data_IF_444090586990
#
_entry.id   IF_444090586990
#
_cell.length_a   1.000
_cell.length_b   1.000
_cell.length_c   1.000
_cell.angle_alpha   90.00
_cell.angle_beta   90.00
_cell.angle_gamma   90.00
#
_symmetry.space_group_name_H-M   'P 1'
#
loop_
_entity.id
_entity.type
_entity.pdbx_description
1 polymer ?
#
# COMPACT_ATOMS: atom_id res chain seq x y z
N UNK A 1 12.89 2.51 2.40
CA UNK A 1 12.57 3.42 1.23
C UNK A 1 11.09 3.13 0.80
N UNK A 2 10.57 2.02 -0.12
CA UNK A 2 9.66 1.65 -0.64
C UNK A 2 8.44 1.79 0.45
N UNK A 3 8.13 1.77 1.55
CA UNK A 3 7.32 1.70 2.71
C UNK A 3 7.19 3.04 2.87
N UNK A 4 8.26 4.06 3.01
CA UNK A 4 7.69 5.68 2.89
C UNK A 4 6.92 6.16 1.50
N UNK A 5 7.82 5.52 0.14
CA UNK A 5 6.89 6.20 -1.01
C UNK A 5 5.08 5.02 -1.03
N UNK A 6 4.90 4.41 -0.18
CA UNK A 6 3.80 3.61 -0.55
C UNK A 6 2.75 4.27 0.65
N UNK A 7 3.54 4.76 1.78
CA UNK A 7 2.57 5.85 2.40
C UNK A 7 1.77 6.91 2.47
N UNK A 8 0.60 6.79 2.23
CA UNK A 8 -0.35 7.49 1.62
C UNK A 8 0.13 8.99 2.55
N UNK A 9 0.41 9.21 3.92
CA UNK A 9 0.87 10.99 4.92
C UNK A 9 1.90 11.28 3.80
N UNK A 10 2.90 10.58 3.70
CA UNK A 10 4.14 10.73 3.00
C UNK A 10 4.64 11.00 1.71
N UNK A 11 3.45 9.88 0.75
CA UNK A 11 3.60 10.29 -0.47
C UNK A 11 2.72 11.29 -1.07
N UNK A 12 1.87 11.81 -0.71
CA UNK A 12 1.01 12.90 -1.06
C UNK A 12 1.64 14.32 -0.20
N UNK A 13 2.40 14.81 0.17
CA UNK A 13 3.46 15.79 0.73
C UNK A 13 4.21 16.44 -0.53
N UNK A 14 4.66 17.25 -0.49
CA UNK A 14 5.09 18.26 -1.67
C UNK A 14 6.44 18.01 -2.29
N UNK A 15 7.19 17.09 -1.67
CA UNK A 15 8.61 16.96 -1.90
C UNK A 15 8.86 16.13 -3.17
N UNK A 16 8.37 16.40 -4.43
CA UNK A 16 8.67 15.51 -5.89
C UNK A 16 10.33 15.16 -5.93
N UNK A 17 11.39 15.75 -5.92
CA UNK A 17 12.86 15.44 -5.71
C UNK A 17 12.95 13.83 -5.46
N UNK A 18 12.65 13.67 -3.32
CA UNK A 18 12.79 13.07 -3.52
C UNK A 18 11.68 11.14 -4.03
N UNK A 19 10.89 11.65 -4.63
CA UNK A 19 9.98 10.82 -5.10
C UNK A 19 9.98 9.69 -6.40
N UNK A 20 11.44 10.37 -7.20
CA UNK A 20 12.11 9.40 -8.12
C UNK A 20 12.80 8.69 -7.68
N UNK A 21 13.83 8.85 -6.89
CA UNK A 21 14.56 7.86 -6.15
C UNK A 21 13.55 6.37 -5.24
N UNK A 22 12.92 7.24 -4.75
CA UNK A 22 11.85 5.98 -4.45
C UNK A 22 10.95 5.66 -4.75
N UNK A 23 10.32 5.66 -5.96
CA UNK A 23 10.15 5.23 -6.98
C UNK A 23 11.37 3.91 -7.45
N UNK A 24 12.42 4.65 -8.08
CA UNK A 24 13.48 3.28 -8.50
C UNK A 24 13.72 2.46 -7.27
N UNK A 25 13.48 2.39 -6.04
CA UNK A 25 13.25 1.80 -5.03
C UNK A 25 12.30 0.72 -4.87
N UNK A 26 10.96 1.44 -5.00
CA UNK A 26 9.68 0.45 -5.32
C UNK A 26 9.74 -0.58 -6.35
N UNK A 27 10.50 0.22 -7.84
CA UNK A 27 10.45 -0.85 -8.55
C UNK A 27 11.17 -2.04 -8.26
N UNK A 28 12.46 -2.17 -7.77
CA UNK A 28 13.41 -3.61 -7.32
C UNK A 28 12.42 -4.13 -5.94
N UNK A 29 11.78 -3.10 -5.39
CA UNK A 29 11.16 -3.95 -4.22
C UNK A 29 9.97 -5.33 -4.69
N UNK A 30 8.92 -4.49 -5.49
CA UNK A 30 7.96 -5.13 -6.76
C UNK A 30 8.70 -6.15 -7.56
N UNK A 31 9.81 -6.37 -7.94
CA UNK A 31 10.32 -7.40 -8.88
C UNK A 31 10.88 -8.43 -8.05
N UNK A 32 11.30 -7.81 -6.78
CA UNK A 32 11.39 -9.09 -5.90
C UNK A 32 10.79 -9.67 -5.37
N UNK A 33 9.61 -9.11 -4.84
CA UNK A 33 8.02 -9.14 -3.94
C UNK A 33 7.08 -10.10 -4.61
N UNK A 34 7.29 -9.79 -6.12
CA UNK A 34 6.48 -10.64 -7.21
C UNK A 34 7.04 -11.72 -8.12
N UNK A 35 6.89 -11.99 -8.05
CA UNK A 35 7.79 -13.50 -9.28
C UNK A 35 6.91 -13.68 -10.34
N UNK A 36 6.17 -13.25 -10.34
CA UNK A 36 5.12 -13.24 -11.58
C UNK A 36 5.43 -11.79 -13.03
N UNK A 37 5.87 -11.98 -13.97
CA UNK A 37 5.93 -10.64 -14.48
C UNK A 37 5.35 -9.64 -14.73
N UNK A 38 3.92 -10.83 -15.16
CA UNK A 38 2.81 -9.62 -15.39
C UNK A 38 1.72 -9.05 -14.51
N UNK A 39 2.18 -9.69 -13.12
CA UNK A 39 1.78 -9.12 -11.86
C UNK A 39 2.65 -8.01 -11.61
N UNK A 40 4.16 -8.10 -11.56
CA UNK A 40 5.02 -7.34 -11.23
C UNK A 40 4.66 -5.90 -12.40
N UNK A 41 4.59 -6.68 -13.72
CA UNK A 41 4.09 -5.41 -15.01
C UNK A 41 3.16 -4.30 -14.56
N UNK A 42 1.43 -5.03 -13.71
CA UNK A 42 0.41 -4.41 -13.51
C UNK A 42 1.04 -3.73 -12.29
N UNK A 43 1.37 -4.25 -10.93
CA UNK A 43 1.37 -3.50 -9.75
C UNK A 43 1.92 -1.83 -10.23
N UNK A 44 2.92 -2.23 -11.34
CA UNK A 44 3.85 -0.67 -11.96
C UNK A 44 2.93 -0.10 -12.73
N UNK A 45 2.40 -0.56 -13.30
CA UNK A 45 1.24 0.28 -14.02
C UNK A 45 0.45 1.28 -13.02
N UNK A 46 0.01 -0.03 -11.97
CA UNK A 46 -1.35 0.87 -10.99
C UNK A 46 -0.76 2.07 -9.80
N UNK A 47 1.05 1.77 -10.41
CA UNK A 47 1.80 3.30 -9.45
C UNK A 47 1.34 4.72 -10.08
N UNK A 48 0.83 4.78 -11.04
CA UNK A 48 0.32 5.69 -11.50
C UNK A 48 -0.77 5.89 -10.96
N UNK A 49 -2.16 5.21 -11.07
CA UNK A 49 -3.17 4.90 -10.33
C UNK A 49 -2.77 5.70 -9.13
N UNK A 50 -1.95 5.39 -8.14
CA UNK A 50 -1.68 5.95 -6.42
C UNK A 50 -1.07 7.13 -6.91
N UNK A 51 -0.33 7.30 -7.12
CA UNK A 51 0.41 8.74 -7.68
C UNK A 51 -0.18 9.81 -7.84
N UNK A 52 -1.06 9.80 -8.76
CA UNK A 52 -2.00 10.62 -9.25
C UNK A 52 -3.30 11.16 -8.73
N UNK A 53 -3.55 10.35 -7.53
CA UNK A 53 -4.72 9.81 -6.91
C UNK A 53 -5.85 10.10 -7.34
N UNK A 54 -5.85 8.61 -8.21
CA UNK A 54 -7.23 8.22 -9.27
C UNK A 54 -7.93 7.79 -8.50
N UNK A 55 -9.23 7.28 -8.66
CA UNK A 55 -10.62 6.58 -8.54
C UNK A 55 -10.55 6.38 -6.63
N UNK A 56 -10.44 5.04 -5.87
CA UNK A 56 -10.85 4.99 -4.82
C UNK A 56 -9.62 6.04 -3.85
N UNK A 57 -8.66 6.39 -4.51
CA UNK A 57 -7.72 7.22 -3.80
C UNK A 57 -7.95 8.64 -4.05
N UNK A 58 -8.85 9.01 -4.83
CA UNK A 58 -9.21 10.37 -4.95
C UNK A 58 -10.78 10.77 -3.62
N UNK A 59 -10.73 9.56 -3.19
CA UNK A 59 -12.48 9.48 -2.45
C UNK A 59 -11.86 10.53 -1.16
N UNK A 60 -13.43 11.57 -0.72
CA UNK A 60 -12.90 12.01 0.26
C UNK A 60 -12.33 11.20 1.80
N UNK A 61 -13.06 10.33 2.08
CA UNK A 61 -12.45 9.25 2.91
C UNK A 61 -10.72 9.20 3.43
N UNK A 62 -10.94 8.59 1.62
CA UNK A 62 -9.23 8.36 1.21
C UNK A 62 -8.01 9.21 1.64
N UNK A 63 -8.42 10.56 1.02
CA UNK A 63 -8.13 11.79 1.24
C UNK A 63 -7.76 11.81 3.05
N UNK A 64 -8.92 11.90 3.63
CA UNK A 64 -9.17 12.13 5.13
C UNK A 64 -8.18 10.67 6.33
N UNK A 65 -7.99 9.68 5.25
CA UNK A 65 -7.14 8.68 6.00
C UNK A 65 -5.98 8.66 5.84
N UNK A 66 -5.77 9.25 4.73
CA UNK A 66 -3.49 9.30 4.87
C UNK A 66 -3.10 9.51 5.64
N UNK A 67 -3.54 10.19 6.62
CA UNK A 67 -3.14 10.57 7.98
C UNK A 67 -3.29 9.95 9.19
N UNK A 68 -4.51 9.62 8.92
CA UNK A 68 -5.24 8.94 10.09
C UNK A 68 -5.72 7.81 10.51
N UNK A 69 -5.27 6.89 9.36
CA UNK A 69 -5.38 5.57 9.07
C UNK A 69 -4.15 4.82 9.14
N UNK A 70 -4.02 3.57 9.58
CA UNK A 70 -2.76 3.08 9.54
C UNK A 70 -2.19 2.63 8.15
N UNK A 71 -1.11 2.96 7.75
CA UNK A 71 -1.04 2.84 6.34
C UNK A 71 -1.35 1.20 5.66
N UNK A 72 -1.17 -0.01 6.63
CA UNK A 72 -1.69 -0.81 5.68
C UNK A 72 -3.32 -1.42 5.54
N UNK A 73 -3.71 -0.93 6.79
CA UNK A 73 -4.71 -0.28 7.00
C UNK A 73 -5.87 0.26 5.58
N UNK A 74 -4.79 1.43 5.18
CA UNK A 74 -5.48 2.60 4.53
C UNK A 74 -5.29 1.64 3.11
N UNK A 75 -4.35 1.05 2.79
CA UNK A 75 -4.72 0.47 1.23
C UNK A 75 -5.44 -0.59 1.64
N UNK A 76 -5.75 -1.22 2.63
CA UNK A 76 -6.75 -2.46 2.47
C UNK A 76 -8.41 -2.04 2.18
N UNK A 77 -8.49 -0.68 3.00
CA UNK A 77 -9.67 -0.09 2.45
C UNK A 77 -9.74 0.96 0.97
N UNK A 78 -8.80 1.20 0.90
CA UNK A 78 -8.63 1.89 -0.49
C UNK A 78 -7.81 1.56 -2.00
N UNK A 79 -7.21 0.74 -1.79
CA UNK A 79 -6.38 0.54 -2.82
C UNK A 79 -6.99 -0.61 -3.87
N UNK A 80 -8.12 -0.62 -3.70
CA UNK A 80 -9.44 -1.47 -4.42
C UNK A 80 -9.12 -1.25 -5.95
N UNK A 81 -8.58 -0.42 -6.80
CA UNK A 81 -8.47 0.22 -7.89
C UNK A 81 -6.80 0.06 -8.32
N UNK A 82 -6.19 -0.41 -7.15
CA UNK A 82 -4.88 -0.67 -7.71
C UNK A 82 -4.46 -2.22 -6.71
N UNK A 83 -5.62 -3.30 -7.17
CA UNK A 83 -5.40 -4.64 -6.99
C UNK A 83 -4.08 -5.30 -6.72
N UNK A 84 -2.73 -5.42 -7.56
CA UNK A 84 -1.64 -5.59 -7.46
C UNK A 84 -0.44 -4.93 -6.41
N UNK A 85 -1.05 -3.92 -6.94
CA UNK A 85 -0.02 -2.91 -5.79
C UNK A 85 -0.43 -2.64 -4.57
N UNK A 86 -1.86 -2.63 -3.98
CA UNK A 86 -2.38 -3.04 -2.73
C UNK A 86 -1.84 -4.11 -1.69
N UNK A 87 -1.59 -5.73 -2.42
CA UNK A 87 -1.36 -6.77 -1.79
C UNK A 87 0.15 -6.43 -1.15
N UNK A 88 0.84 -5.83 -2.69
CA UNK A 88 2.56 -5.38 -1.96
C UNK A 88 2.29 -4.54 -1.24
N UNK A 89 2.02 -3.52 -0.96
CA UNK A 89 1.99 -2.68 -0.09
C UNK A 89 1.94 -2.62 1.35
N UNK A 90 0.70 -3.43 1.32
CA UNK A 90 -0.09 -3.84 2.48
C UNK A 90 1.33 -5.17 3.21
N UNK A 91 1.88 -5.52 2.26
CA UNK A 91 2.92 -6.64 2.76
C UNK A 91 4.38 -5.75 3.50
N UNK A 92 4.79 -4.74 2.20
CA UNK A 92 5.82 -4.01 2.79
C UNK A 92 5.58 -2.88 4.44
N UNK A 93 3.99 -2.51 4.24
CA UNK A 93 3.74 -1.99 5.57
C UNK A 93 3.13 -2.49 6.52
N UNK A 94 2.71 -3.64 6.54
CA UNK A 94 2.65 -4.61 7.75
C UNK A 94 4.05 -4.73 8.14
N UNK A 95 5.11 -5.01 7.24
CA UNK A 95 6.49 -5.91 7.86
C UNK A 95 6.99 -4.78 8.52
N UNK A 96 6.82 -3.66 7.64
CA UNK A 96 7.71 -2.20 8.86
C UNK A 96 7.03 -1.76 9.84
N UNK A 97 5.94 -2.27 10.22
CA UNK A 97 5.13 -1.85 11.18
C UNK A 97 5.75 -3.06 12.33
N UNK A 98 5.88 -3.87 12.33
CA UNK A 98 6.12 -4.90 13.11
C UNK A 98 7.88 -4.35 13.66
N UNK A 99 9.24 -4.11 12.74
CA UNK A 99 10.15 -3.77 12.81
C UNK A 99 10.00 -2.22 14.03
N UNK A 100 9.65 -1.91 13.50
CA UNK A 100 8.98 -0.16 14.84
C UNK A 100 8.66 -0.55 15.99
N UNK A 101 8.30 -1.63 16.17
CA UNK A 101 7.94 -1.36 17.83
C UNK A 101 6.25 -0.88 18.05
N UNK A 102 4.97 -1.45 17.64
CA UNK A 102 4.30 -1.03 18.04
C UNK A 102 2.96 -2.23 17.60
N UNK A 103 2.69 -2.87 17.82
CA UNK A 103 2.00 -4.33 17.69
C UNK A 103 0.40 -3.79 17.70
N UNK A 104 0.06 -3.40 16.47
CA UNK A 104 -1.87 -3.44 16.45
C UNK A 104 -2.29 -4.59 15.64
N UNK A 105 -2.42 -5.64 16.40
CA UNK A 105 -3.43 -6.43 15.64
C UNK A 105 -3.72 -6.37 14.48
N UNK A 106 -3.39 -7.06 14.06
CA UNK A 106 -4.11 -8.34 12.68
C UNK A 106 -4.68 -9.45 13.20
N UNK A 107 -4.66 -9.87 14.31
CA UNK A 107 -5.67 -10.53 15.24
C UNK A 107 -7.48 -10.72 14.71
N UNK A 108 -7.40 -9.75 14.47
CA UNK A 108 -8.80 -9.23 14.30
C UNK A 108 -9.86 -9.85 13.01
N UNK A 109 -8.96 -9.67 11.69
CA UNK A 109 -9.24 -9.50 10.17
C UNK A 109 -9.06 -11.40 9.86
N UNK A 110 -8.57 -12.42 10.83
CA UNK A 110 -8.12 -13.79 10.50
C UNK A 110 -9.74 -14.32 10.74
N UNK A 111 -10.01 -13.95 11.74
CA UNK A 111 -11.47 -14.90 12.58
C UNK A 111 -12.90 -14.52 11.18
N UNK A 112 -13.06 -13.26 10.46
CA UNK A 112 -13.96 -13.21 10.05
C UNK A 112 -14.35 -13.98 8.80
N UNK A 113 -13.22 -14.94 8.46
CA UNK A 113 -12.84 -16.09 7.38
C UNK A 113 -13.58 -17.34 7.77
N UNK A 114 -13.47 -18.13 9.28
CA UNK A 114 -13.83 -19.33 9.92
C UNK A 114 -15.47 -18.96 10.47
N UNK A 115 -16.34 -18.63 9.28
CA UNK A 115 -17.58 -19.12 9.85
C UNK A 115 -17.87 -20.06 8.22
N UNK A 116 -17.74 -21.37 8.46
CA UNK A 116 -18.47 -22.53 7.85
C UNK A 116 -19.94 -22.49 8.37
N UNK A 117 -20.38 -22.13 7.67
CA UNK A 117 -21.81 -22.38 7.14
C UNK A 117 -22.34 -23.06 7.20
N UNK A 118 -23.04 -24.06 7.92
CA UNK A 118 -22.98 -25.36 7.94
C UNK A 118 -24.05 -25.97 6.95
#
# INVERSE_FOLDING_TARGET
>A
MAAYYLNPAYHYEEDVRVKDSLLRSLRIVISRLETNPNRASQALAEVKIFREAMYGFAEQAAIRGRTRTDPAEWWFLYGTDAPNLRKIAMRILSQTASSSGCERNWSTFALIHTKVRN
#
